data_IF_147602913504
#
_entry.id   IF_147602913504
#
_cell.length_a   1.000
_cell.length_b   1.000
_cell.length_c   1.000
_cell.angle_alpha   90.00
_cell.angle_beta   90.00
_cell.angle_gamma   90.00
#
_symmetry.space_group_name_H-M   'P 1'
#
loop_
_entity.id
_entity.type
_entity.pdbx_description
1 polymer ?
#
# COMPACT_ATOMS: atom_id res chain seq x y z
N UNK A 1 25.91 3.25 -18.49
CA UNK A 1 25.21 2.78 -17.86
C UNK A 1 24.63 3.86 -17.20
N UNK A 2 24.99 5.03 -17.17
CA UNK A 2 24.53 5.48 -15.95
C UNK A 2 22.68 6.26 -16.17
N UNK A 3 22.87 6.09 -17.58
CA UNK A 3 21.45 7.14 -17.60
C UNK A 3 19.68 6.30 -17.49
N UNK A 4 19.98 5.11 -17.49
CA UNK A 4 19.06 4.08 -17.45
C UNK A 4 18.17 3.87 -15.91
N UNK A 5 19.42 4.12 -14.94
CA UNK A 5 18.98 4.13 -13.50
C UNK A 5 18.58 5.03 -13.02
N UNK A 6 18.75 6.36 -13.51
CA UNK A 6 18.19 7.35 -13.59
C UNK A 6 16.65 7.53 -13.70
N UNK A 7 16.92 7.20 -15.28
CA UNK A 7 14.72 7.13 -15.60
C UNK A 7 13.90 6.19 -14.77
N UNK A 8 14.40 5.19 -14.36
CA UNK A 8 14.10 4.23 -13.73
C UNK A 8 14.21 4.70 -12.03
N UNK A 9 14.53 5.14 -11.48
CA UNK A 9 14.51 6.08 -10.45
C UNK A 9 13.36 6.91 -10.56
N UNK A 10 13.27 7.45 -11.69
CA UNK A 10 12.64 8.64 -11.87
C UNK A 10 10.60 8.01 -11.73
N UNK A 11 11.00 7.20 -12.52
CA UNK A 11 9.71 6.47 -13.16
C UNK A 11 9.35 5.53 -11.48
N UNK A 12 10.17 5.05 -10.81
CA UNK A 12 9.85 4.93 -9.55
C UNK A 12 8.90 5.51 -8.56
N UNK A 13 9.73 7.01 -8.32
CA UNK A 13 8.63 8.26 -7.73
C UNK A 13 7.77 8.42 -8.40
N UNK A 14 7.77 8.12 -9.42
CA UNK A 14 6.19 8.64 -10.23
C UNK A 14 4.99 7.81 -9.86
N UNK A 15 5.58 6.63 -10.16
CA UNK A 15 4.58 5.51 -10.07
C UNK A 15 4.25 5.55 -8.01
N UNK A 16 5.18 5.78 -7.14
CA UNK A 16 4.90 6.09 -5.99
C UNK A 16 4.18 7.23 -5.38
N UNK A 17 4.12 8.40 -6.07
CA UNK A 17 3.15 9.43 -5.66
C UNK A 17 1.92 8.90 -6.37
N UNK A 18 1.69 8.07 -7.26
CA UNK A 18 0.51 7.79 -7.86
C UNK A 18 -0.21 6.75 -7.41
N UNK A 19 0.22 5.86 -7.09
CA UNK A 19 -0.24 4.86 -5.35
C UNK A 19 -1.18 5.80 -4.72
N UNK A 20 -0.62 6.53 -4.53
CA UNK A 20 -0.27 7.68 -2.59
C UNK A 20 -1.66 8.34 -3.00
N UNK A 21 -1.76 8.80 -4.20
CA UNK A 21 -3.08 9.82 -4.82
C UNK A 21 -4.22 8.63 -5.18
N UNK A 22 -3.72 7.54 -5.40
CA UNK A 22 -5.04 6.60 -6.10
C UNK A 22 -5.44 6.24 -4.69
N UNK A 23 -4.58 5.90 -3.50
CA UNK A 23 -5.12 5.69 -1.95
C UNK A 23 -6.08 6.58 -1.31
N UNK A 24 -5.63 8.10 -1.69
CA UNK A 24 -6.10 8.68 -1.26
C UNK A 24 -7.36 9.09 -1.66
N UNK A 25 -8.09 8.75 -2.71
CA UNK A 25 -9.34 8.81 -3.70
C UNK A 25 -10.33 8.19 -2.78
N UNK A 26 -9.91 6.60 -2.39
CA UNK A 26 -11.09 5.97 -1.74
C UNK A 26 -11.69 6.83 -0.85
N UNK A 27 -13.23 6.52 -1.01
CA UNK A 27 -14.23 7.11 0.28
C UNK A 27 -14.90 5.80 1.09
N UNK A 28 -14.71 4.90 0.55
CA UNK A 28 -15.55 3.52 1.47
C UNK A 28 -14.95 2.44 1.20
N UNK A 29 -15.31 1.56 2.15
CA UNK A 29 -15.09 -0.16 2.31
C UNK A 29 -14.70 -0.69 1.03
N UNK A 30 -15.67 -0.69 0.37
CA UNK A 30 -16.01 -1.50 -0.36
C UNK A 30 -14.84 -0.78 -1.65
N UNK A 31 -14.79 0.18 -2.03
CA UNK A 31 -13.80 0.94 -3.22
C UNK A 31 -12.57 0.67 -2.50
N UNK A 32 -12.29 0.44 -1.25
CA UNK A 32 -11.02 -0.36 -0.78
C UNK A 32 -10.64 -1.48 -1.11
N UNK A 33 -11.79 -2.52 -0.67
CA UNK A 33 -11.59 -4.09 -0.91
C UNK A 33 -11.32 -4.19 -2.67
N UNK A 34 -12.16 -3.13 -3.28
CA UNK A 34 -11.68 -4.05 -4.52
C UNK A 34 -10.46 -3.44 -5.67
N UNK A 35 -10.03 -2.29 -4.57
CA UNK A 35 -9.25 -1.46 -4.73
C UNK A 35 -7.34 -2.31 -4.50
N UNK A 36 -7.36 -2.75 -3.48
CA UNK A 36 -6.45 -3.58 -3.14
C UNK A 36 -6.63 -5.08 -3.63
N UNK A 37 -7.61 -5.62 -3.75
CA UNK A 37 -7.59 -7.06 -4.09
C UNK A 37 -7.22 -7.14 -5.57
N UNK A 38 -7.27 -6.17 -6.48
CA UNK A 38 -6.84 -6.05 -7.59
C UNK A 38 -5.19 -6.02 -8.07
N UNK A 39 -4.41 -5.02 -6.79
CA UNK A 39 -3.74 -4.53 -6.44
C UNK A 39 -2.33 -5.25 -6.06
N UNK A 40 -3.01 -6.27 -5.08
CA UNK A 40 -2.53 -6.93 -4.46
C UNK A 40 -2.52 -8.79 -4.32
N UNK A 41 -1.63 -9.35 -4.24
CA UNK A 41 -2.30 -10.98 -4.36
C UNK A 41 -3.12 -11.14 -2.49
N UNK A 42 -3.70 -12.44 -2.68
CA UNK A 42 -4.42 -12.59 -1.46
C UNK A 42 -3.38 -13.25 -0.21
N UNK A 43 -2.22 -13.41 -0.49
CA UNK A 43 -1.38 -13.76 0.66
C UNK A 43 -1.30 -12.27 1.19
N UNK A 44 -0.73 -10.85 0.39
CA UNK A 44 -0.57 -9.60 0.53
C UNK A 44 -1.37 -9.07 1.60
N UNK A 45 -2.58 -9.47 1.29
CA UNK A 45 -3.46 -8.64 1.72
C UNK A 45 -4.04 -9.22 3.19
N UNK A 46 -4.09 -10.58 3.32
CA UNK A 46 -3.48 -11.20 4.55
C UNK A 46 -2.89 -10.87 5.66
N UNK A 47 -1.49 -10.54 5.17
CA UNK A 47 -0.18 -9.89 6.07
C UNK A 47 -0.67 -8.66 5.93
N UNK A 48 -1.24 -7.64 5.66
CA UNK A 48 -1.82 -6.47 5.79
C UNK A 48 -2.59 -6.78 7.01
N UNK A 49 -3.89 -7.62 6.93
CA UNK A 49 -4.83 -7.74 7.72
C UNK A 49 -4.02 -8.07 9.25
N UNK A 50 -3.49 -9.03 8.89
CA UNK A 50 -2.36 -9.48 10.16
C UNK A 50 -1.78 -8.45 11.21
N UNK A 51 -1.37 -7.48 10.15
CA UNK A 51 -0.32 -7.03 10.67
C UNK A 51 -0.95 -5.06 11.25
N UNK A 52 -2.47 -5.12 11.17
CA UNK A 52 -3.39 -4.35 11.57
C UNK A 52 -3.91 -4.36 12.77
N UNK A 53 -4.27 -6.26 12.73
CA UNK A 53 -5.17 -6.72 13.92
C UNK A 53 -4.03 -6.67 15.12
N UNK A 54 -2.96 -6.03 14.83
CA UNK A 54 -1.96 -5.74 16.11
C UNK A 54 -1.98 -4.60 16.65
N UNK A 55 -2.63 -3.60 15.52
CA UNK A 55 -2.58 -1.80 16.45
C UNK A 55 -3.36 -1.46 17.80
N UNK A 56 -4.63 -2.38 17.63
CA UNK A 56 -5.16 -2.16 19.40
C UNK A 56 -4.58 -2.48 20.35
N UNK A 57 -3.67 -3.26 20.12
CA UNK A 57 -2.71 -3.73 21.49
C UNK A 57 -1.67 -3.10 21.43
N UNK A 58 -0.92 -2.76 20.16
CA UNK A 58 0.38 -1.76 20.60
C UNK A 58 -0.48 -0.07 21.36
N UNK A 59 -1.36 0.63 20.88
CA UNK A 59 -2.12 1.47 21.36
C UNK A 59 -2.29 1.53 23.26
N UNK A 60 -3.14 0.31 23.50
CA UNK A 60 -2.52 -0.19 24.83
C UNK A 60 -1.31 -0.30 25.37
N UNK A 61 -0.65 -0.17 24.67
CA UNK A 61 1.14 -0.53 25.33
C UNK A 61 1.14 -1.84 25.39
N UNK A 62 0.68 -2.53 25.18
CA UNK A 62 0.76 -4.08 25.36
C UNK A 62 2.26 -4.53 24.39
N UNK A 63 3.06 -5.09 24.64
CA UNK A 63 4.09 -5.57 23.68
C UNK A 63 3.97 -6.32 22.17
#
# INVERSE_FOLDING_TARGET
MKPHKEMQQKAKVLADKALYQAVLSLQNEEECSQFFSDLCTPSELEAMVDRWAVVPYLNEGLP
#
